data_IF_638375618026
#
_entry.id   IF_638375618026
#
_cell.length_a   1.000
_cell.length_b   1.000
_cell.length_c   1.000
_cell.angle_alpha   90.00
_cell.angle_beta   90.00
_cell.angle_gamma   90.00
#
_symmetry.space_group_name_H-M   'P 1'
#
loop_
_entity.id
_entity.type
_entity.pdbx_description
1 polymer ?
#
# COMPACT_ATOMS: atom_id res chain seq x y z
N UNK A 1 -11.03 -19.02 6.09
CA UNK A 1 -10.15 -18.46 4.72
C UNK A 1 -11.07 -16.86 4.77
N UNK A 2 -12.06 -16.42 5.26
CA UNK A 2 -12.50 -15.60 5.19
C UNK A 2 -11.50 -14.23 6.24
N UNK A 3 -11.27 -14.92 7.30
CA UNK A 3 -10.39 -13.88 7.86
C UNK A 3 -8.09 -13.15 7.05
N UNK A 4 -7.97 -14.31 6.20
CA UNK A 4 -7.52 -13.97 5.76
C UNK A 4 -7.56 -13.06 4.63
N UNK A 5 -8.89 -13.49 3.99
CA UNK A 5 -9.18 -12.61 2.95
C UNK A 5 -9.62 -10.95 3.30
N UNK A 6 -9.94 -11.15 4.58
CA UNK A 6 -10.17 -9.76 5.44
C UNK A 6 -9.19 -8.63 5.90
N UNK A 7 -7.77 -9.57 6.30
CA UNK A 7 -6.63 -8.91 6.61
C UNK A 7 -5.99 -8.53 4.77
N UNK A 8 -5.87 -9.49 4.16
CA UNK A 8 -5.86 -8.78 2.95
C UNK A 8 -6.52 -7.47 2.46
N UNK A 9 -7.32 -7.46 2.78
CA UNK A 9 -8.34 -6.02 2.51
C UNK A 9 -7.79 -4.85 3.10
N UNK A 10 -7.79 -5.33 4.22
CA UNK A 10 -7.00 -4.26 5.55
C UNK A 10 -5.60 -3.81 5.14
N UNK A 11 -4.65 -4.55 4.88
CA UNK A 11 -3.31 -4.28 4.77
C UNK A 11 -3.62 -3.54 3.24
N UNK A 12 -4.45 -3.94 2.03
CA UNK A 12 -4.52 -3.40 0.73
C UNK A 12 -5.06 -1.67 1.21
N UNK A 13 -6.03 -1.42 1.70
CA UNK A 13 -6.06 -0.24 2.02
C UNK A 13 -5.33 0.78 3.10
N UNK A 14 -4.74 0.06 3.94
CA UNK A 14 -3.54 0.62 4.43
C UNK A 14 -2.36 1.14 3.46
N UNK A 15 -2.07 0.17 2.55
CA UNK A 15 -0.73 0.88 1.86
C UNK A 15 -1.51 1.56 0.76
N UNK A 16 -2.30 1.26 0.22
CA UNK A 16 -3.30 2.85 -0.77
C UNK A 16 -3.50 3.81 0.11
N UNK A 17 -3.18 3.97 1.43
CA UNK A 17 -3.33 5.16 2.24
C UNK A 17 -1.86 5.89 2.49
N UNK A 18 -0.60 5.23 2.01
CA UNK A 18 0.89 5.22 2.54
C UNK A 18 0.90 5.33 3.75
N UNK A 19 0.16 4.23 4.60
CA UNK A 19 0.16 4.33 6.47
C UNK A 19 1.39 3.76 6.65
N UNK A 20 3.09 3.67 6.37
CA UNK A 20 3.71 2.82 6.59
C UNK A 20 3.64 2.93 8.39
N UNK A 21 3.16 3.91 9.49
CA UNK A 21 3.45 3.27 10.68
C UNK A 21 1.96 2.34 11.05
N UNK A 22 1.00 2.06 10.45
CA UNK A 22 -0.56 1.56 10.52
C UNK A 22 -0.12 0.56 9.94
N UNK A 23 0.80 -0.06 9.13
CA UNK A 23 0.62 -1.53 9.57
C UNK A 23 1.75 -2.38 10.01
N UNK A 24 2.53 -1.24 11.17
CA UNK A 24 3.14 -2.00 12.42
C UNK A 24 1.96 -2.06 13.18
N UNK A 25 0.77 -0.83 13.14
CA UNK A 25 -0.20 -0.82 14.28
C UNK A 25 -0.83 -2.17 14.02
N UNK A 26 -1.33 -2.62 12.79
CA UNK A 26 -2.48 -3.55 12.46
C UNK A 26 -1.72 -4.90 12.62
N UNK A 27 -0.56 -5.28 12.49
CA UNK A 27 0.63 -6.20 12.68
C UNK A 27 0.35 -6.88 14.38
N UNK A 28 0.51 -5.67 14.73
CA UNK A 28 0.47 -5.82 16.61
C UNK A 28 -0.71 -6.09 17.12
N UNK A 29 -1.85 -5.90 16.24
CA UNK A 29 -3.36 -5.84 16.91
C UNK A 29 -4.32 -6.99 16.34
N UNK A 30 -3.28 -7.71 15.35
CA UNK A 30 -3.47 -9.22 14.53
C UNK A 30 -2.84 -10.12 15.48
N UNK A 31 -1.88 -9.80 15.73
CA UNK A 31 -1.34 -10.72 17.25
C UNK A 31 -1.90 -10.75 18.40
N UNK A 32 -2.10 -9.55 18.89
CA UNK A 32 -3.00 -8.79 20.19
C UNK A 32 -4.54 -9.61 19.89
N UNK A 33 -5.15 -9.87 18.96
CA UNK A 33 -6.62 -10.59 19.03
C UNK A 33 -6.38 -12.19 18.81
N UNK A 34 -5.44 -12.59 18.52
CA UNK A 34 -5.36 -14.15 17.64
C UNK A 34 -4.67 -15.06 19.17
N UNK A 35 -3.74 -14.60 19.71
CA UNK A 35 -2.81 -15.37 20.83
C UNK A 35 -3.73 -15.37 22.01
N UNK A 36 -4.56 -14.11 22.49
CA UNK A 36 -5.67 -14.23 23.59
C UNK A 36 -6.96 -15.44 23.57
N UNK A 37 -7.35 -15.36 22.02
CA UNK A 37 -8.30 -16.26 21.02
C UNK A 37 -8.01 -17.90 21.25
N UNK A 38 -6.67 -17.95 21.16
CA UNK A 38 -5.93 -19.21 21.25
C UNK A 38 -6.02 -20.23 22.74
N UNK A 39 -5.18 -18.91 23.43
CA UNK A 39 -4.69 -18.99 24.91
C UNK A 39 -6.77 -19.63 25.57
N UNK A 40 -7.41 -18.72 25.04
CA UNK A 40 -8.88 -19.36 25.72
C UNK A 40 -9.30 -20.50 25.42
N UNK A 41 -8.72 -21.10 23.94
CA UNK A 41 -9.51 -22.31 23.16
C UNK A 41 -8.48 -23.53 24.06
N UNK A 42 -7.04 -23.39 24.43
CA UNK A 42 -6.06 -24.44 24.92
C UNK A 42 -5.16 -24.54 23.49
N UNK A 43 -5.44 -24.04 22.23
CA UNK A 43 -4.93 -24.67 21.08
C UNK A 43 -3.62 -24.08 20.83
N UNK A 44 -3.01 -24.42 21.57
CA UNK A 44 -1.34 -23.92 20.96
C UNK A 44 -0.48 -25.10 20.59
N UNK A 45 -0.83 -25.03 19.02
CA UNK A 45 -0.09 -25.77 18.46
C UNK A 45 0.57 -25.20 17.22
N UNK A 46 1.19 -26.23 16.77
CA UNK A 46 2.29 -25.72 15.57
C UNK A 46 1.49 -25.55 14.41
N UNK A 47 -0.17 -25.92 14.11
CA UNK A 47 -0.82 -25.16 12.97
C UNK A 47 -1.24 -24.06 13.63
N UNK A 48 -1.36 -23.73 14.47
CA UNK A 48 -1.47 -22.46 15.35
C UNK A 48 -1.14 -21.38 14.60
N UNK A 49 1.01 -21.67 14.56
CA UNK A 49 1.52 -21.01 14.18
C UNK A 49 2.26 -20.91 13.10
N UNK A 50 1.34 -21.90 12.21
CA UNK A 50 1.31 -21.85 10.76
C UNK A 50 0.01 -20.68 10.11
N UNK A 51 -0.89 -20.97 10.37
CA UNK A 51 -2.25 -19.87 10.70
C UNK A 51 -1.84 -18.38 11.00
N UNK A 52 -1.09 -17.95 11.98
CA UNK A 52 -0.71 -16.56 12.45
C UNK A 52 0.26 -16.20 11.47
N UNK A 53 1.43 -17.05 11.12
CA UNK A 53 2.40 -16.74 10.07
C UNK A 53 1.47 -16.33 8.79
N UNK A 54 -0.03 -17.11 8.13
CA UNK A 54 -1.00 -16.87 7.09
C UNK A 54 -1.18 -15.71 7.07
N UNK A 55 -2.11 -15.53 8.54
CA UNK A 55 -2.55 -13.68 8.75
C UNK A 55 -1.90 -13.01 8.27
N UNK A 56 -0.18 -12.94 8.71
CA UNK A 56 0.95 -12.08 8.64
C UNK A 56 0.91 -11.57 7.44
N UNK A 57 1.29 -13.07 6.53
CA UNK A 57 1.36 -12.85 4.80
C UNK A 57 0.29 -12.35 4.55
N UNK A 58 -0.93 -12.38 4.60
CA UNK A 58 -2.11 -12.12 4.10
C UNK A 58 -1.96 -10.41 4.41
N UNK A 59 -2.02 -9.84 5.12
CA UNK A 59 -2.20 -8.62 5.57
C UNK A 59 -0.69 -7.84 5.11
N UNK A 60 0.07 -8.64 4.92
CA UNK A 60 1.71 -8.03 4.39
C UNK A 60 1.38 -7.50 2.92
N UNK A 61 1.18 -9.06 2.25
CA UNK A 61 0.80 -9.05 0.77
C UNK A 61 -0.16 -8.09 0.46
N UNK A 62 -1.52 -7.80 1.35
CA UNK A 62 -2.20 -6.68 1.21
C UNK A 62 -1.84 -5.19 1.03
N UNK A 63 -0.54 -4.57 1.68
CA UNK A 63 0.23 -3.78 1.89
C UNK A 63 1.18 -3.75 1.51
N UNK A 64 1.75 -4.37 0.12
CA UNK A 64 2.42 -4.30 -0.55
C UNK A 64 1.73 -4.43 -2.12
N UNK A 65 0.76 -5.12 -2.54
CA UNK A 65 -0.27 -4.73 -3.25
C UNK A 65 -0.91 -2.96 -3.54
N UNK A 66 -1.31 -2.39 -2.29
CA UNK A 66 -1.94 -1.30 -1.70
C UNK A 66 -1.02 -0.20 -2.12
N UNK A 67 -0.25 -0.54 -1.52
CA UNK A 67 1.39 0.37 -1.59
C UNK A 67 1.73 0.74 -3.32
N UNK A 68 2.42 -0.69 -3.91
CA UNK A 68 2.24 -0.50 -5.56
C UNK A 68 0.98 -0.01 -6.16
N UNK A 69 0.33 0.14 -5.77
CA UNK A 69 -1.22 0.64 -6.59
C UNK A 69 -1.19 2.61 -6.08
N UNK A 70 -1.19 2.63 -4.74
CA UNK A 70 -1.11 3.80 -4.32
C UNK A 70 0.62 4.72 -4.80
N UNK A 71 1.11 4.18 -5.43
CA UNK A 71 1.96 5.35 -5.98
C UNK A 71 1.84 6.36 -7.15
N UNK A 72 2.01 7.55 -6.86
CA UNK A 72 1.71 8.26 -7.67
C UNK A 72 2.06 7.75 -9.20
N UNK A 73 1.94 8.42 -10.02
CA UNK A 73 2.22 7.88 -11.99
C UNK A 73 3.64 8.64 -12.04
N UNK A 74 4.44 9.13 -10.94
CA UNK A 74 5.50 10.06 -11.21
C UNK A 74 6.60 8.52 -12.31
N UNK A 75 5.97 7.45 -12.78
CA UNK A 75 6.51 7.05 -14.15
C UNK A 75 6.44 7.78 -14.90
N UNK A 76 5.82 9.09 -15.31
CA UNK A 76 5.49 9.25 -15.93
C UNK A 76 6.52 11.26 -16.39
N UNK A 77 7.40 10.85 -15.24
CA UNK A 77 8.40 12.35 -15.54
C UNK A 77 9.87 11.94 -15.29
N UNK A 78 10.12 10.45 -15.52
CA UNK A 78 11.49 10.14 -15.84
C UNK A 78 11.96 10.61 -17.12
N UNK A 79 13.06 11.56 -17.37
CA UNK A 79 13.37 12.48 -18.13
C UNK A 79 13.80 10.97 -19.18
N UNK A 80 13.14 11.23 -20.35
CA UNK A 80 13.45 10.52 -21.36
C UNK A 80 14.64 11.10 -21.90
N UNK A 81 16.23 10.14 -22.19
CA UNK A 81 16.74 10.86 -22.26
C UNK A 81 17.27 12.13 -23.50
N UNK A 82 16.31 11.72 -24.48
CA UNK A 82 16.01 12.49 -25.52
C UNK A 82 14.65 13.41 -25.92
N UNK A 83 14.08 13.41 -25.02
CA UNK A 83 12.68 14.58 -25.07
C UNK A 83 13.57 16.11 -25.04
N UNK A 84 13.30 16.42 -26.09
CA UNK A 84 13.37 18.15 -26.07
C UNK A 84 12.70 18.76 -24.97
N UNK A 85 13.05 19.91 -24.29
CA UNK A 85 12.38 20.25 -22.93
C UNK A 85 11.39 20.87 -23.63
N UNK A 86 10.10 20.87 -23.34
CA UNK A 86 8.75 21.02 -23.67
C UNK A 86 8.73 22.68 -22.66
N UNK A 87 8.88 23.88 -24.42
CA UNK A 87 8.26 24.92 -24.06
C UNK A 87 7.47 25.02 -24.00
N UNK A 88 7.39 25.66 -23.07
CA UNK A 88 5.81 25.97 -22.10
C UNK A 88 5.60 26.98 -23.56
N UNK A 89 4.07 26.64 -24.19
CA UNK A 89 3.59 27.83 -24.76
C UNK A 89 3.29 29.20 -24.17
N UNK A 90 4.15 29.98 -23.76
CA UNK A 90 3.75 31.40 -23.77
C UNK A 90 1.90 31.56 -24.33
N UNK A 91 1.19 31.41 -23.54
CA UNK A 91 -0.47 32.02 -24.04
C UNK A 91 0.19 33.32 -23.90
N UNK A 92 0.69 34.05 -24.79
CA UNK A 92 0.93 35.36 -25.16
C UNK A 92 0.29 36.24 -26.52
N UNK A 93 -1.32 36.99 -26.21
CA UNK A 93 -1.45 37.38 -27.43
C UNK A 93 -0.64 38.07 -28.26
N UNK A 94 -0.51 37.72 -29.45
CA UNK A 94 0.38 38.51 -30.49
C UNK A 94 0.17 40.14 -30.23
N UNK A 95 1.46 40.70 -29.55
CA UNK A 95 1.56 42.18 -30.32
C UNK A 95 1.37 42.64 -31.87
N UNK A 96 0.41 42.80 -32.36
CA UNK A 96 0.54 43.20 -33.39
C UNK A 96 1.08 44.45 -33.92
N UNK A 97 2.38 44.79 -34.56
CA UNK A 97 3.49 46.28 -34.75
C UNK A 97 2.52 47.17 -35.04
N UNK A 98 2.51 48.48 -34.41
CA UNK A 98 2.71 49.84 -35.47
C UNK A 98 4.09 50.30 -35.64
N UNK A 99 4.04 50.47 -37.20
CA UNK A 99 4.45 52.16 -37.46
C UNK A 99 3.62 52.90 -37.99
#
# INVERSE_FOLDING_TARGET
>A
MIIAGTLFLIGLLIGLSRGYPAILLASVAVTLLAFPAWIIRGEFGLFVVLVWIGYLFALQAGFLLGGYLGLPDEAGDLPEPDRPPRKKAESGPPQDGEP
#
